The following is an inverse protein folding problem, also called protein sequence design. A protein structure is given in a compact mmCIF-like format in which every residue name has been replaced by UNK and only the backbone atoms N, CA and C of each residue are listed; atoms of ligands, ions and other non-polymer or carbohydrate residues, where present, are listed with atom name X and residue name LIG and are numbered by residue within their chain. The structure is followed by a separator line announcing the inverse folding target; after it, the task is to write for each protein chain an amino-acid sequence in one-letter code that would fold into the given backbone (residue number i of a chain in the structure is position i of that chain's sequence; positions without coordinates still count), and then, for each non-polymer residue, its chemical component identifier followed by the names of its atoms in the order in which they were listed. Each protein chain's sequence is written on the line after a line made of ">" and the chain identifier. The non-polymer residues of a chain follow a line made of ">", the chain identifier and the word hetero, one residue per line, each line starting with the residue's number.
data_IF_917437377974
#
_entry.id   IF_917437377974
#
_cell.length_a   1.000
_cell.length_b   1.000
_cell.length_c   1.000
_cell.angle_alpha   90.00
_cell.angle_beta   90.00
_cell.angle_gamma   90.00
#
_symmetry.space_group_name_H-M   'P 1'
#
loop_
_entity.id
_entity.type
_entity.pdbx_description
1 polymer ?
#
# COMPACT_ATOMS: atom_id res chain seq x y z
N UNK A 1 -15.40 -5.91 -12.51
CA UNK A 1 -15.20 -5.73 -10.96
C UNK A 1 -16.68 -4.90 -10.84
N UNK A 2 -17.44 -4.12 -11.59
CA UNK A 2 -18.31 -3.16 -10.90
C UNK A 2 -19.36 -4.03 -10.34
N UNK A 3 -19.66 -5.19 -10.56
CA UNK A 3 -20.61 -6.02 -9.44
C UNK A 3 -20.48 -6.72 -8.10
N UNK A 4 -18.96 -6.78 -7.68
CA UNK A 4 -18.64 -7.29 -6.74
C UNK A 4 -18.88 -6.46 -5.25
N UNK A 5 -19.81 -7.39 -4.33
CA UNK A 5 -20.70 -6.61 -3.08
C UNK A 5 -19.69 -5.97 -2.48
N UNK A 6 -19.54 -4.99 -1.72
CA UNK A 6 -18.75 -3.90 -1.09
C UNK A 6 -19.01 -5.02 0.40
N UNK A 7 -18.76 -5.76 0.98
CA UNK A 7 -18.76 -6.22 1.88
C UNK A 7 -17.37 -6.65 2.49
N UNK A 8 -17.89 -7.25 4.07
CA UNK A 8 -16.81 -8.12 4.87
C UNK A 8 -16.33 -9.37 4.13
N UNK A 9 -15.29 -10.23 4.19
CA UNK A 9 -15.18 -11.41 3.17
C UNK A 9 -14.95 -11.58 2.01
N UNK A 10 -15.68 -10.73 0.89
CA UNK A 10 -16.07 -10.94 -0.11
C UNK A 10 -14.92 -10.07 -0.96
N UNK A 11 -14.00 -9.26 -0.34
CA UNK A 11 -13.11 -8.55 -1.21
C UNK A 11 -11.47 -9.43 -0.95
N UNK A 12 -11.52 -10.33 0.11
CA UNK A 12 -9.75 -10.96 0.39
C UNK A 12 -9.20 -11.34 -0.85
N UNK A 13 -10.15 -12.11 -1.44
CA UNK A 13 -10.07 -12.97 -2.94
C UNK A 13 -9.77 -11.70 -3.79
N UNK A 14 -9.57 -10.88 -4.22
CA UNK A 14 -9.04 -10.03 -5.02
C UNK A 14 -8.20 -8.85 -4.19
N UNK A 15 -7.33 -8.94 -2.94
CA UNK A 15 -6.18 -8.41 -2.45
C UNK A 15 -6.77 -7.33 -1.69
N UNK A 16 -8.23 -7.03 -1.55
CA UNK A 16 -8.23 -5.95 -0.74
C UNK A 16 -9.59 -6.41 0.35
N UNK A 17 -9.71 -5.14 1.00
CA UNK A 17 -10.81 -5.47 2.09
C UNK A 17 -11.15 -4.03 2.54
N UNK A 18 -12.80 -3.99 2.91
CA UNK A 18 -13.57 -2.90 3.68
C UNK A 18 -14.04 -3.23 5.21
N UNK A 19 -14.14 -1.90 5.34
CA UNK A 19 -14.11 -1.63 6.83
C UNK A 19 -14.80 -0.36 6.78
N UNK A 20 -14.45 0.84 6.94
CA UNK A 20 -15.37 2.42 6.92
C UNK A 20 -16.14 2.99 5.90
N UNK A 21 -15.78 0.97 4.96
CA UNK A 21 -16.78 1.81 3.02
C UNK A 21 -16.17 2.77 2.58
N UNK A 22 -15.06 3.57 3.16
CA UNK A 22 -14.71 4.54 1.98
C UNK A 22 -14.16 4.14 1.24
N UNK A 23 -14.91 4.82 -0.22
CA UNK A 23 -14.12 4.96 -2.16
C UNK A 23 -13.95 5.89 -2.82
N UNK A 24 -12.77 5.88 -2.90
CA UNK A 24 -11.74 6.67 -3.69
C UNK A 24 -11.94 6.76 -5.37
N UNK A 25 -12.31 7.56 -6.02
CA UNK A 25 -12.07 7.42 -7.44
C UNK A 25 -11.67 8.19 -8.09
N UNK A 26 -10.36 7.83 -9.02
CA UNK A 26 -9.37 8.56 -9.61
C UNK A 26 -9.21 8.45 -11.46
N UNK A 27 -9.24 9.63 -11.67
CA UNK A 27 -9.15 9.93 -13.41
C UNK A 27 -7.78 9.16 -13.81
N UNK A 28 -8.06 8.79 -15.14
CA UNK A 28 -6.78 8.68 -16.09
C UNK A 28 -6.12 10.01 -16.06
N UNK A 29 -6.42 11.31 -15.25
CA UNK A 29 -4.97 11.80 -15.50
C UNK A 29 -4.28 12.13 -14.13
N UNK A 30 -5.02 11.07 -13.37
CA UNK A 30 -4.26 11.14 -12.31
C UNK A 30 -3.00 9.50 -12.06
N UNK A 31 -1.81 9.81 -11.49
CA UNK A 31 -1.02 8.50 -11.85
C UNK A 31 -1.04 7.69 -10.43
N UNK A 32 -0.88 6.63 -10.63
CA UNK A 32 -1.44 5.45 -9.63
C UNK A 32 -0.43 5.75 -8.65
N UNK A 33 1.14 5.69 -9.18
CA UNK A 33 2.28 5.72 -8.86
C UNK A 33 2.77 6.85 -7.62
N UNK A 34 1.81 8.14 -8.09
CA UNK A 34 1.83 9.40 -7.22
C UNK A 34 1.01 9.05 -6.36
N UNK A 35 -0.07 8.60 -6.04
CA UNK A 35 -1.27 8.60 -5.03
C UNK A 35 -0.48 7.13 -4.09
N UNK A 36 -0.16 6.31 -4.41
CA UNK A 36 0.33 5.13 -4.01
C UNK A 36 1.81 5.93 -3.02
N UNK A 37 2.85 6.91 -3.45
CA UNK A 37 3.69 7.47 -2.53
C UNK A 37 2.82 8.70 -1.75
N UNK A 38 1.78 8.90 -2.19
CA UNK A 38 1.18 10.09 -1.06
C UNK A 38 0.55 9.25 0.30
N UNK A 39 0.09 7.49 -0.57
CA UNK A 39 -0.68 6.97 1.31
C UNK A 39 0.19 6.31 1.35
N UNK A 40 1.24 6.19 0.90
CA UNK A 40 2.99 5.62 1.99
C UNK A 40 3.43 7.17 2.89
N UNK A 41 3.43 8.07 2.37
CA UNK A 41 3.73 9.42 3.28
C UNK A 41 2.98 9.57 4.39
N UNK A 42 1.61 9.10 4.37
CA UNK A 42 0.66 9.05 5.32
C UNK A 42 0.58 7.90 6.24
N UNK A 43 1.26 6.73 6.13
CA UNK A 43 1.55 6.19 6.72
C UNK A 43 2.82 6.15 7.37
N UNK A 44 3.48 6.81 6.95
CA UNK A 44 5.07 7.50 7.81
C UNK A 44 4.68 8.38 8.98
N UNK A 45 3.87 9.29 8.31
CA UNK A 45 3.48 10.40 9.35
C UNK A 45 2.43 9.64 10.71
N UNK A 46 1.88 9.25 10.35
CA UNK A 46 0.94 8.89 11.47
C UNK A 46 1.33 7.62 12.02
N UNK A 47 2.95 7.19 11.81
CA UNK A 47 2.78 6.00 12.16
C UNK A 47 3.12 6.66 13.82
N UNK A 48 2.36 5.55 14.91
CA UNK A 48 2.74 5.89 15.94
C UNK A 48 4.01 5.36 17.00
N UNK A 49 5.28 4.95 16.28
CA UNK A 49 6.33 4.47 15.80
C UNK A 49 6.47 3.47 17.01
N UNK A 50 5.85 2.41 17.63
CA UNK A 50 5.73 1.34 18.58
C UNK A 50 6.41 0.13 18.09
N UNK A 51 6.17 -0.21 16.31
CA UNK A 51 6.69 -1.20 16.10
C UNK A 51 7.95 -0.62 14.94
N UNK A 52 8.93 -1.27 15.37
CA UNK A 52 10.11 -0.68 14.13
C UNK A 52 9.40 -1.43 12.56
N UNK A 53 9.04 -2.70 12.03
CA UNK A 53 8.24 -2.70 10.97
C UNK A 53 7.70 -1.90 10.19
N UNK A 54 7.00 -1.18 11.24
CA UNK A 54 5.64 0.04 10.66
C UNK A 54 6.70 1.32 10.52
N UNK A 55 7.33 1.87 11.82
CA UNK A 55 8.33 2.84 11.90
C UNK A 55 9.09 3.50 10.91
N UNK A 56 10.00 2.48 10.90
CA UNK A 56 11.21 2.85 9.75
C UNK A 56 10.56 1.96 8.27
N UNK A 57 9.57 1.16 8.48
CA UNK A 57 9.36 0.82 6.95
C UNK A 57 8.71 1.58 6.12
N UNK A 58 7.49 2.18 6.79
CA UNK A 58 7.08 2.97 6.14
C UNK A 58 8.00 4.29 5.24
N UNK A 59 9.00 4.87 6.12
CA UNK A 59 9.65 5.82 5.54
C UNK A 59 10.80 4.98 4.63
N UNK A 60 11.50 3.94 4.86
CA UNK A 60 12.06 3.19 4.21
C UNK A 60 11.18 3.02 2.01
N UNK A 61 10.16 2.90 2.74
CA UNK A 61 8.97 2.30 1.29
C UNK A 61 9.18 3.61 0.47
N UNK A 62 8.52 4.75 1.68
CA UNK A 62 8.74 6.57 0.91
C UNK A 62 9.71 6.51 -0.05
N UNK A 63 10.85 6.32 0.89
CA UNK A 63 12.03 6.77 -0.17
C UNK A 63 12.04 5.84 -1.14
N UNK A 64 12.37 4.32 -0.74
CA UNK A 64 12.37 3.81 -2.60
C UNK A 64 11.26 4.22 -3.72
N UNK A 65 10.16 4.57 -2.95
CA UNK A 65 9.15 4.95 -3.99
C UNK A 65 9.35 6.32 -4.61
N UNK A 66 9.96 6.67 -4.03
CA UNK A 66 10.86 8.22 -5.14
C UNK A 66 11.24 8.73 -6.38
N UNK A 67 11.73 6.96 -6.23
CA UNK A 67 12.89 6.62 -7.59
C UNK A 67 11.32 6.35 -8.56
N UNK A 68 12.47 6.89 -10.02
CA UNK A 68 11.56 6.47 -11.37
C UNK A 68 11.03 5.10 -11.42
N UNK A 69 11.92 3.90 -11.33
CA UNK A 69 11.57 2.77 -10.95
C UNK A 69 12.30 1.86 -10.16
N UNK A 70 10.82 1.30 -9.00
CA UNK A 70 10.90 0.98 -7.94
C UNK A 70 11.52 -0.42 -8.39
N UNK A 71 12.09 -0.77 -6.86
CA UNK A 71 12.77 -2.08 -6.70
C UNK A 71 11.92 -2.82 -6.25
N UNK A 72 11.32 -3.59 -6.94
CA UNK A 72 10.26 -4.71 -6.54
C UNK A 72 10.48 -5.72 -5.64
N UNK A 73 11.90 -6.12 -5.45
CA UNK A 73 12.20 -7.45 -5.04
C UNK A 73 12.63 -6.70 -3.41
N UNK A 74 13.13 -5.60 -3.52
CA UNK A 74 13.51 -5.12 -2.08
C UNK A 74 11.91 -4.56 -1.45
N UNK A 75 11.41 -4.08 -2.16
CA UNK A 75 10.02 -3.11 -1.67
C UNK A 75 8.89 -4.71 -1.42
N UNK A 76 9.03 -5.55 -2.16
CA UNK A 76 8.14 -6.86 -1.51
C UNK A 76 9.04 -7.55 -0.40
N UNK A 77 10.20 -7.78 -0.40
CA UNK A 77 10.82 -8.27 1.02
C UNK A 77 9.94 -7.16 2.23
N UNK A 78 10.21 -6.06 2.14
CA UNK A 78 9.59 -4.95 2.78
C UNK A 78 8.36 -5.34 3.52
N UNK A 79 7.49 -5.11 2.08
CA UNK A 79 6.32 -5.12 2.34
C UNK A 79 5.66 -6.34 3.46
N UNK A 80 6.37 -7.39 3.07
CA UNK A 80 6.33 -8.73 3.78
C UNK A 80 6.54 -8.54 5.58
N UNK A 81 7.77 -8.10 5.56
CA UNK A 81 8.08 -7.78 7.01
C UNK A 81 7.09 -6.86 7.93
N UNK A 82 6.79 -5.76 7.22
CA UNK A 82 5.52 -4.82 7.38
C UNK A 82 4.12 -5.79 7.64
N UNK A 83 3.61 -6.73 6.71
CA UNK A 83 2.80 -7.30 7.35
C UNK A 83 2.85 -8.48 8.60
N UNK A 84 4.14 -8.97 8.36
CA UNK A 84 4.11 -9.99 10.01
C UNK A 84 4.17 -9.48 10.65
N UNK A 85 5.13 -8.83 10.78
CA UNK A 85 5.87 -8.35 11.95
C UNK A 85 5.42 -6.96 12.70
N UNK A 86 4.79 -6.14 12.11
CA UNK A 86 3.39 -4.85 12.42
C UNK A 86 2.51 -5.60 13.65
N UNK A 87 2.40 -4.99 14.45
CA UNK A 87 1.53 -4.97 15.82
C UNK A 87 0.32 -4.59 15.32
N UNK A 88 -0.22 -3.41 14.90
CA UNK A 88 -1.77 -3.03 14.37
C UNK A 88 -1.80 -3.60 13.05
N UNK A 89 -3.43 -3.60 12.26
CA UNK A 89 -3.66 -3.65 11.21
C UNK A 89 -3.29 -2.04 10.39
N UNK A 90 -2.93 -1.20 11.09
CA UNK A 90 -2.30 0.06 10.24
C UNK A 90 -1.37 -0.57 9.23
N UNK A 91 0.14 -0.70 10.44
CA UNK A 91 1.31 -1.53 9.98
C UNK A 91 1.17 -2.59 9.24
N UNK A 92 0.16 -3.70 9.80
CA UNK A 92 0.20 -4.73 8.07
C UNK A 92 -0.68 -3.81 7.16
N UNK A 93 -1.66 -3.23 6.67
CA UNK A 93 -1.79 -2.77 5.52
C UNK A 93 -1.13 -1.14 5.18
N UNK A 94 -0.06 -0.26 5.91
CA UNK A 94 0.39 -0.20 4.88
C UNK A 94 1.38 -0.48 3.74
N UNK A 95 2.12 -1.69 3.67
CA UNK A 95 2.15 -1.68 2.10
C UNK A 95 1.15 -2.00 0.66
N UNK A 96 -0.22 -2.46 1.09
CA UNK A 96 -0.93 -2.57 0.12
C UNK A 96 -1.00 -1.54 -1.11
N UNK A 97 -0.81 -0.40 -0.83
CA UNK A 97 -0.57 0.83 -1.99
C UNK A 97 0.66 0.07 -2.73
N UNK A 98 1.64 -0.51 -2.39
CA UNK A 98 3.10 -1.52 -2.97
C UNK A 98 2.62 -1.91 -4.00
N UNK A 99 1.86 -3.37 -3.14
CA UNK A 99 1.31 -4.54 -4.27
C UNK A 99 0.19 -4.36 -4.84
N UNK A 100 -0.52 -3.54 -4.52
CA UNK A 100 -1.61 -2.99 -5.83
C UNK A 100 -0.99 -2.11 -7.17
N UNK A 101 0.18 -1.15 -6.96
CA UNK A 101 0.46 -0.41 -8.27
C UNK A 101 1.55 -1.74 -8.90
N UNK A 102 2.46 -2.58 -7.99
CA UNK A 102 2.96 -3.43 -9.15
C UNK A 102 2.20 -4.81 -9.99
N UNK A 103 1.07 -4.68 -9.58
CA UNK A 103 -0.31 -5.91 -9.84
C UNK A 103 -1.11 -5.16 -10.77
N UNK A 104 -1.50 -3.88 -10.46
CA UNK A 104 -2.54 -3.24 -11.75
C UNK A 104 -2.10 -2.06 -12.49
N UNK A 105 -0.45 -1.61 -12.20
CA UNK A 105 -0.11 -0.36 -12.44
C UNK A 105 1.28 -0.75 -13.00
N UNK A 106 1.94 -1.92 -13.80
CA UNK A 106 3.48 -2.25 -13.48
C UNK A 106 4.51 -1.22 -14.42
N UNK A 107 3.57 -0.54 -15.54
CA UNK A 107 4.24 0.17 -16.29
C UNK A 107 4.74 1.68 -15.47
N UNK A 108 3.88 2.03 -14.73
CA UNK A 108 3.68 2.98 -14.18
C UNK A 108 5.57 3.31 -13.04
N UNK A 109 6.16 1.90 -12.45
CA UNK A 109 6.90 1.55 -11.71
C UNK A 109 8.18 0.74 -12.17
N UNK A 110 7.91 0.42 -13.77
CA UNK A 110 9.30 -0.41 -14.05
C UNK A 110 10.21 0.25 -14.53
#
# INVERSE_FOLDING_TARGET
>A
MNDIPLNFDTLQPYGCFIDSAAVMVFSDKDKARDMALNVMHFFEHESCGQCTPCRVGTGKAAQLMQTKSWDRKTLEELATVMVDASICGRGQAAPNPIRCIHKYFPEEVA
#
